data_IF_552484853684
#
_entry.id   IF_552484853684
#
_cell.length_a   1.000
_cell.length_b   1.000
_cell.length_c   1.000
_cell.angle_alpha   90.00
_cell.angle_beta   90.00
_cell.angle_gamma   90.00
#
_symmetry.space_group_name_H-M   'P 1'
#
loop_
_entity.id
_entity.type
_entity.pdbx_description
1 polymer ?
#
# COMPACT_ATOMS: atom_id res chain seq x y z
N UNK A 1 3.71 -11.19 8.05
CA UNK A 1 2.99 -10.99 6.45
C UNK A 1 3.48 -9.49 6.06
N UNK A 2 4.25 -9.64 4.80
CA UNK A 2 4.43 -8.05 4.36
C UNK A 2 3.80 -8.07 3.30
N UNK A 3 2.80 -6.95 3.08
CA UNK A 3 2.18 -6.42 1.67
C UNK A 3 3.13 -5.11 1.41
N UNK A 4 3.07 -5.25 -0.03
CA UNK A 4 3.55 -4.37 -1.45
C UNK A 4 2.31 -3.69 -1.92
N UNK A 5 2.25 -2.11 -1.23
CA UNK A 5 1.34 -1.68 -2.39
C UNK A 5 1.80 -0.73 -3.60
N UNK A 6 1.35 -1.17 -4.89
CA UNK A 6 1.65 0.01 -5.74
C UNK A 6 0.75 1.69 -5.72
N UNK A 7 1.60 2.39 -5.45
CA UNK A 7 0.67 3.57 -5.59
C UNK A 7 0.58 4.32 -6.80
N UNK A 8 -0.30 5.64 -6.69
CA UNK A 8 0.25 6.72 -8.26
C UNK A 8 0.22 8.22 -7.36
N UNK A 9 1.18 8.68 -7.11
CA UNK A 9 1.43 10.18 -6.98
C UNK A 9 0.39 10.92 -7.43
N UNK A 10 0.13 12.39 -7.18
CA UNK A 10 -0.89 13.10 -7.27
C UNK A 10 0.05 13.83 -9.20
N UNK A 11 1.22 13.64 -9.03
CA UNK A 11 2.15 13.96 -10.30
C UNK A 11 1.87 13.09 -11.37
N UNK A 12 1.43 12.14 -11.19
CA UNK A 12 0.89 10.71 -12.09
C UNK A 12 2.17 10.04 -11.84
N UNK A 13 3.67 9.95 -10.90
CA UNK A 13 4.18 9.05 -10.87
C UNK A 13 3.85 7.83 -10.03
N UNK A 14 4.53 6.53 -10.38
CA UNK A 14 4.49 5.51 -9.29
C UNK A 14 5.31 5.43 -8.48
N UNK A 15 5.15 5.05 -7.08
CA UNK A 15 5.32 4.43 -6.19
C UNK A 15 4.86 3.16 -5.44
N UNK A 16 6.05 2.90 -4.50
CA UNK A 16 5.54 1.56 -3.47
C UNK A 16 5.54 1.91 -2.39
N UNK A 17 4.49 1.44 -1.70
CA UNK A 17 4.33 1.04 0.37
C UNK A 17 4.74 0.06 0.58
N UNK A 18 4.90 -0.43 1.68
CA UNK A 18 5.03 -1.89 2.22
C UNK A 18 4.69 -1.95 3.58
N UNK A 19 3.35 -2.75 4.13
CA UNK A 19 3.42 -2.85 5.56
C UNK A 19 3.31 -4.13 5.81
N UNK A 20 3.37 -4.57 6.89
CA UNK A 20 3.49 -5.90 7.47
C UNK A 20 2.36 -5.92 8.88
N UNK A 21 1.79 -7.15 9.03
CA UNK A 21 0.47 -7.46 9.63
C UNK A 21 0.75 -9.00 9.97
N UNK A 22 0.30 -9.59 11.02
CA UNK A 22 0.30 -10.90 11.34
C UNK A 22 -0.51 -11.45 10.46
N UNK A 23 -2.05 -11.03 9.94
CA UNK A 23 -3.12 -11.55 8.38
C UNK A 23 -2.71 -10.92 7.71
N UNK A 24 -3.78 -11.22 6.76
CA UNK A 24 -3.80 -10.42 5.79
C UNK A 24 -4.90 -8.85 5.43
N UNK A 25 -5.91 -9.21 6.54
CA UNK A 25 -6.58 -8.20 6.68
C UNK A 25 -6.27 -6.53 7.43
N UNK A 26 -5.00 -7.44 8.78
CA UNK A 26 -4.33 -6.25 9.13
C UNK A 26 -3.20 -5.66 8.05
N UNK A 27 -2.09 -6.58 7.66
CA UNK A 27 -1.22 -6.17 6.52
C UNK A 27 -1.78 -5.01 5.89
N UNK A 28 -3.10 -5.43 5.24
CA UNK A 28 -4.07 -4.50 4.31
C UNK A 28 -4.80 -3.28 5.01
N UNK A 29 -4.99 -3.25 6.32
CA UNK A 29 -5.40 -2.14 6.73
C UNK A 29 -4.07 -1.19 7.28
N UNK A 30 -2.78 -1.89 7.23
CA UNK A 30 -1.64 -0.87 8.05
C UNK A 30 -1.29 -0.33 6.71
N UNK A 31 -1.15 -1.21 5.30
CA UNK A 31 -1.29 -0.29 4.12
C UNK A 31 -1.49 0.83 4.10
N UNK A 32 -3.22 0.69 3.89
CA UNK A 32 -4.06 2.08 4.14
C UNK A 32 -3.43 3.17 5.00
N UNK A 33 -3.68 2.56 5.90
CA UNK A 33 -3.10 3.61 6.71
C UNK A 33 -1.82 4.29 6.65
N UNK A 34 -1.23 4.03 5.73
CA UNK A 34 0.33 4.36 5.04
C UNK A 34 0.06 5.12 3.53
N UNK A 35 -1.56 5.11 3.23
CA UNK A 35 -2.11 5.98 2.18
C UNK A 35 -2.22 7.48 2.21
N UNK A 36 -0.99 7.97 1.77
CA UNK A 36 -1.17 9.79 2.41
C UNK A 36 -2.48 9.93 0.71
N UNK A 37 -2.94 11.10 1.88
CA UNK A 37 -4.35 12.06 0.83
C UNK A 37 -3.28 12.19 -0.61
N UNK A 38 -4.17 12.28 -1.33
CA UNK A 38 -3.51 12.68 -2.90
C UNK A 38 -3.19 11.26 -3.91
N UNK A 39 -2.66 10.00 -2.84
CA UNK A 39 -2.12 8.75 -3.24
C UNK A 39 -3.50 8.02 -3.77
N UNK A 40 -3.15 7.22 -4.88
CA UNK A 40 -4.46 5.85 -5.21
C UNK A 40 -3.57 4.88 -5.38
N UNK A 41 -3.71 3.89 -4.29
CA UNK A 41 -3.52 2.42 -4.25
C UNK A 41 -4.26 1.98 -5.34
N UNK A 42 -3.08 1.50 -6.59
CA UNK A 42 -3.70 0.47 -7.48
C UNK A 42 -3.50 -1.09 -7.71
N UNK A 43 -2.80 -1.54 -6.69
CA UNK A 43 -2.40 -2.83 -6.65
C UNK A 43 -1.75 -3.28 -5.60
N UNK A 44 -1.91 -4.40 -4.96
CA UNK A 44 -1.71 -5.39 -3.16
C UNK A 44 -0.79 -6.35 -4.27
N UNK A 45 0.20 -6.61 -4.09
CA UNK A 45 0.94 -7.79 -4.42
C UNK A 45 1.33 -8.46 -2.48
N UNK A 46 1.49 -9.88 -2.65
CA UNK A 46 2.42 -10.32 -1.05
C UNK A 46 3.58 -10.90 -1.45
N UNK A 47 4.32 -10.39 -0.41
CA UNK A 47 5.76 -10.75 -0.43
C UNK A 47 5.78 -11.88 0.54
#
# INVERSE_FOLDING_TARGET
MILIGTITNPDGSYGHIEAEGNTYEEARENLYALLEDGKNLIAIRKD
#
